data_IF_378924439455
#
_entry.id   IF_378924439455
#
_cell.length_a   1.000
_cell.length_b   1.000
_cell.length_c   1.000
_cell.angle_alpha   90.00
_cell.angle_beta   90.00
_cell.angle_gamma   90.00
#
_symmetry.space_group_name_H-M   'P 1'
#
loop_
_entity.id
_entity.type
_entity.pdbx_description
1 polymer ?
#
# COMPACT_ATOMS: atom_id res chain seq x y z
N UNK A 1 -10.28 -2.72 -3.77
CA UNK A 1 -9.81 -2.11 -3.35
C UNK A 1 -8.71 -2.21 -2.57
N UNK A 2 -7.61 -1.11 -1.91
CA UNK A 2 -6.45 -1.46 -1.09
C UNK A 2 -6.71 -0.38 0.06
N UNK A 3 -6.58 -1.04 1.16
CA UNK A 3 -6.59 -0.43 2.50
C UNK A 3 -5.66 0.60 2.88
N UNK A 4 -5.82 1.56 3.53
CA UNK A 4 -4.98 2.98 4.15
C UNK A 4 -4.75 3.32 2.88
N UNK A 5 -5.76 3.78 1.82
CA UNK A 5 -5.12 4.69 0.48
C UNK A 5 -4.82 6.23 0.67
N UNK A 6 -4.21 6.75 0.54
CA UNK A 6 -4.12 8.46 0.55
C UNK A 6 -3.55 8.83 -1.29
N UNK A 7 -3.82 10.32 -1.18
CA UNK A 7 -3.44 10.88 -2.45
C UNK A 7 -2.05 10.02 -2.99
N UNK A 8 -1.09 9.97 -1.82
CA UNK A 8 0.37 9.81 -1.94
C UNK A 8 0.24 8.69 -1.79
N UNK A 9 -0.13 7.39 -1.94
CA UNK A 9 0.00 6.26 -1.88
C UNK A 9 1.07 5.68 -3.22
N UNK A 10 0.30 6.16 -4.63
CA UNK A 10 1.27 5.99 -5.85
C UNK A 10 2.12 6.41 -5.94
N UNK A 11 3.24 7.52 -5.06
CA UNK A 11 4.17 7.64 -4.60
C UNK A 11 5.17 6.30 -3.88
N UNK A 12 4.83 5.69 -3.31
CA UNK A 12 4.86 4.42 -2.13
C UNK A 12 5.15 3.65 -2.81
N UNK A 13 6.34 2.50 -2.63
CA UNK A 13 7.16 1.34 -3.22
C UNK A 13 6.52 0.23 -2.15
N UNK A 14 6.15 -0.79 -2.81
CA UNK A 14 5.97 -2.17 -1.55
C UNK A 14 6.76 -2.77 -1.66
N UNK A 15 7.04 -2.97 -0.55
CA UNK A 15 8.29 -4.39 0.03
C UNK A 15 8.02 -5.03 0.54
N UNK A 16 8.07 -6.46 0.41
CA UNK A 16 7.09 -7.24 0.62
C UNK A 16 8.67 -7.84 1.91
N UNK A 17 7.88 -8.30 3.25
CA UNK A 17 8.84 -8.56 4.33
C UNK A 17 8.52 -10.02 4.84
N UNK A 18 9.45 -10.96 4.40
CA UNK A 18 8.82 -12.57 4.58
C UNK A 18 9.78 -12.81 5.34
N UNK A 19 9.73 -13.65 6.36
CA UNK A 19 10.27 -15.19 7.22
C UNK A 19 10.43 -16.23 6.40
N UNK A 20 11.79 -16.56 6.52
CA UNK A 20 12.79 -17.10 5.60
C UNK A 20 13.01 -18.20 7.20
N UNK A 21 12.85 -19.79 6.90
CA UNK A 21 13.34 -20.75 8.19
C UNK A 21 12.45 -20.38 9.36
N UNK A 22 12.80 -20.93 10.48
CA UNK A 22 12.31 -20.60 11.93
C UNK A 22 12.39 -19.16 12.84
N UNK A 23 11.00 -18.66 12.80
CA UNK A 23 11.37 -17.42 13.53
C UNK A 23 10.21 -17.27 14.91
N UNK A 24 10.66 -17.23 16.11
CA UNK A 24 9.48 -16.50 17.15
C UNK A 24 8.65 -15.55 16.86
N UNK A 25 7.57 -15.17 16.79
CA UNK A 25 6.63 -14.29 16.70
C UNK A 25 6.97 -12.95 17.17
N UNK A 26 7.41 -13.44 18.31
CA UNK A 26 7.98 -11.78 18.82
C UNK A 26 8.93 -11.50 18.42
N UNK A 27 10.46 -12.30 18.02
CA UNK A 27 11.01 -11.90 17.49
C UNK A 27 11.29 -11.05 16.16
N UNK A 28 10.11 -12.04 15.18
CA UNK A 28 9.53 -11.30 13.92
C UNK A 28 9.27 -9.75 14.15
N UNK A 29 8.67 -9.89 14.79
CA UNK A 29 7.78 -8.51 15.18
C UNK A 29 8.57 -7.02 15.58
N UNK A 30 9.33 -7.77 16.83
CA UNK A 30 10.74 -6.99 16.75
C UNK A 30 11.72 -6.58 15.46
N UNK A 31 11.94 -7.43 14.35
CA UNK A 31 12.59 -6.99 13.54
C UNK A 31 11.85 -6.32 12.53
N UNK A 32 10.68 -6.63 12.61
CA UNK A 32 9.29 -5.52 11.68
C UNK A 32 9.52 -4.14 12.19
N UNK A 33 9.58 -4.42 13.51
CA UNK A 33 9.44 -2.81 13.68
C UNK A 33 10.61 -1.80 13.54
N UNK A 34 12.24 -2.36 13.06
CA UNK A 34 12.98 -2.02 12.85
C UNK A 34 12.73 -1.06 11.36
N UNK A 35 12.21 -1.85 10.55
CA UNK A 35 12.11 -1.83 9.02
C UNK A 35 11.07 -0.45 9.30
N UNK A 36 9.97 -0.41 9.82
CA UNK A 36 9.41 0.67 9.92
C UNK A 36 9.81 2.38 10.03
N UNK A 37 11.24 2.33 10.85
CA UNK A 37 11.38 3.48 10.90
C UNK A 37 12.10 4.06 9.67
N UNK A 38 12.17 2.81 8.57
CA UNK A 38 13.18 3.17 7.28
C UNK A 38 12.02 3.20 5.75
N UNK A 39 10.84 4.08 6.48
CA UNK A 39 9.56 3.87 5.80
C UNK A 39 9.75 4.93 4.40
N UNK A 40 10.91 6.16 4.88
CA UNK A 40 11.02 7.18 3.75
C UNK A 40 12.93 7.03 3.94
N UNK A 41 13.55 7.36 2.56
CA UNK A 41 14.82 7.69 2.34
C UNK A 41 15.16 8.56 1.31
N UNK A 42 16.02 9.45 2.03
CA UNK A 42 15.96 10.66 1.60
C UNK A 42 17.05 9.98 0.31
N UNK A 43 17.01 10.86 -0.75
CA UNK A 43 17.47 11.04 -2.05
C UNK A 43 19.23 10.90 -1.50
N UNK A 44 19.50 11.86 -0.97
CA UNK A 44 21.05 12.37 -0.62
C UNK A 44 21.59 11.67 0.01
N UNK A 45 20.77 10.68 0.67
CA UNK A 45 21.90 9.70 1.69
C UNK A 45 21.77 8.12 0.94
N UNK A 46 21.35 8.32 -0.10
CA UNK A 46 21.77 7.08 -1.41
C UNK A 46 22.16 7.68 -2.35
N UNK A 47 22.61 8.97 -2.67
CA UNK A 47 23.62 9.06 -3.88
C UNK A 47 24.88 8.49 -3.89
N UNK A 48 25.43 7.81 -2.69
CA UNK A 48 27.25 7.11 -2.55
C UNK A 48 26.94 5.98 -3.05
N UNK A 49 25.23 5.15 -2.79
CA UNK A 49 25.28 3.76 -3.59
C UNK A 49 24.70 4.13 -4.89
N UNK A 50 24.32 5.18 -5.56
CA UNK A 50 23.80 4.86 -6.67
C UNK A 50 24.64 5.17 -7.91
N UNK A 51 24.66 4.29 -8.81
CA UNK A 51 25.89 4.18 -9.86
C UNK A 51 25.30 4.47 -11.41
N UNK A 52 25.60 5.49 -11.87
CA UNK A 52 24.88 6.22 -13.15
C UNK A 52 25.74 5.34 -14.28
N UNK A 53 24.86 4.17 -14.91
CA UNK A 53 26.03 3.38 -15.77
C UNK A 53 25.71 4.52 -17.72
N UNK A 54 24.28 5.28 -17.43
CA UNK A 54 24.16 5.80 -18.55
C UNK A 54 23.67 7.13 -18.08
N UNK A 55 23.12 8.24 -19.00
CA UNK A 55 22.52 9.49 -18.79
C UNK A 55 21.17 9.06 -18.03
N UNK A 56 21.08 9.60 -16.50
CA UNK A 56 19.19 8.81 -15.88
C UNK A 56 18.13 9.59 -17.03
N UNK A 57 17.05 8.99 -16.73
CA UNK A 57 16.09 9.14 -17.49
C UNK A 57 15.11 10.47 -16.54
N UNK A 58 15.81 10.48 -15.26
CA UNK A 58 15.37 11.66 -14.05
C UNK A 58 15.68 12.42 -13.71
N UNK A 59 15.66 13.10 -15.24
CA UNK A 59 16.28 14.62 -15.10
C UNK A 59 16.28 15.93 -14.09
N UNK A 60 14.87 15.74 -13.68
CA UNK A 60 14.87 16.66 -12.41
C UNK A 60 14.97 15.72 -11.27
N UNK A 61 15.80 14.88 -11.01
CA UNK A 61 15.61 14.28 -9.66
C UNK A 61 16.15 15.49 -8.69
N UNK A 62 15.55 15.33 -7.40
CA UNK A 62 15.56 16.47 -6.27
C UNK A 62 16.64 15.38 -5.57
N UNK A 63 17.65 15.61 -5.39
CA UNK A 63 18.58 14.67 -5.00
C UNK A 63 18.76 15.23 -3.46
N UNK A 64 18.66 16.80 -3.31
CA UNK A 64 18.89 17.57 -1.87
C UNK A 64 17.28 17.53 -1.01
N UNK A 65 16.13 17.55 -1.77
CA UNK A 65 14.76 17.66 -0.78
C UNK A 65 13.86 16.21 -1.00
N UNK A 66 14.37 15.68 -1.80
CA UNK A 66 13.17 13.96 -2.56
C UNK A 66 13.64 13.15 -1.49
N UNK A 67 12.47 12.05 -1.73
CA UNK A 67 13.02 10.58 -0.81
C UNK A 67 12.50 9.44 -1.83
N UNK A 68 12.98 8.31 -1.54
CA UNK A 68 11.88 7.13 -1.67
C UNK A 68 11.21 6.44 -0.54
N UNK A 69 9.64 6.32 -0.74
CA UNK A 69 8.71 6.15 0.13
C UNK A 69 8.61 4.76 0.39
N UNK A 70 8.75 3.67 1.28
CA UNK A 70 7.95 2.42 1.61
C UNK A 70 7.21 1.88 1.65
N UNK A 71 6.11 1.16 1.53
CA UNK A 71 5.15 0.92 2.30
C UNK A 71 5.84 -0.95 2.43
N UNK A 72 5.92 -0.96 3.61
CA UNK A 72 6.32 -2.44 4.18
C UNK A 72 5.23 -3.72 4.22
N UNK A 73 4.83 -4.61 3.11
CA UNK A 73 3.71 -5.74 3.62
C UNK A 73 4.54 -6.72 4.43
N UNK A 74 4.15 -7.43 5.84
CA UNK A 74 4.52 -8.20 6.59
C UNK A 74 3.99 -9.01 5.98
N UNK A 75 4.31 -10.75 5.66
CA UNK A 75 4.43 -11.56 5.19
C UNK A 75 3.71 -11.51 3.23
N UNK A 76 4.04 -10.59 2.58
CA UNK A 76 3.59 -10.09 1.33
C UNK A 76 2.49 -10.12 0.91
N UNK A 77 2.03 -10.28 -0.19
CA UNK A 77 1.06 -10.40 -0.81
C UNK A 77 1.06 -10.91 -1.86
N UNK A 78 -0.42 -11.65 -2.27
CA UNK A 78 -0.23 -11.86 -3.74
C UNK A 78 -0.03 -10.73 -4.96
N UNK A 79 -0.04 -10.76 -6.27
CA UNK A 79 0.23 -9.95 -7.40
C UNK A 79 -1.19 -9.45 -7.58
N UNK A 80 -1.36 -8.30 -7.93
CA UNK A 80 -2.75 -6.96 -7.92
C UNK A 80 -3.07 -7.19 -9.38
N UNK A 81 -4.11 -7.65 -9.85
CA UNK A 81 -4.41 -7.65 -11.13
C UNK A 81 -4.40 -6.08 -11.86
N UNK A 82 -4.22 -5.20 -10.93
CA UNK A 82 -3.98 -3.83 -11.19
C UNK A 82 -2.81 -3.34 -11.57
N UNK A 83 -2.00 -4.29 -11.24
CA UNK A 83 -0.46 -3.84 -10.99
C UNK A 83 0.21 -3.39 -12.69
N UNK A 84 -0.45 -3.71 -13.31
CA UNK A 84 -0.22 -3.17 -15.30
C UNK A 84 -0.80 -1.11 -15.26
N UNK A 85 -1.66 -1.24 -14.17
CA UNK A 85 -2.55 -0.13 -14.31
C UNK A 85 -1.90 0.96 -13.39
N UNK A 86 -1.44 0.30 -12.33
CA UNK A 86 -1.01 1.04 -11.16
C UNK A 86 0.38 0.43 -10.17
N UNK A 87 1.17 1.15 -10.97
CA UNK A 87 2.75 0.71 -10.60
C UNK A 87 3.34 0.22 -8.78
N UNK A 88 2.45 1.51 -8.26
CA UNK A 88 2.37 1.18 -6.91
C UNK A 88 2.08 0.27 -5.89
N UNK A 89 1.14 -0.90 -6.92
CA UNK A 89 0.44 -1.81 -6.35
C UNK A 89 1.85 -3.01 -6.70
N UNK A 90 2.57 -3.27 -7.14
CA UNK A 90 3.61 -4.19 -7.25
C UNK A 90 4.15 -4.31 -6.20
N UNK A 91 4.69 -5.16 -6.14
CA UNK A 91 5.74 -5.66 -4.57
C UNK A 91 7.39 -5.94 -5.85
N UNK A 92 8.03 -4.52 -5.65
CA UNK A 92 8.75 -4.22 -6.06
C UNK A 92 10.39 -4.61 -5.47
N UNK A 93 9.90 -4.85 -4.10
CA UNK A 93 11.15 -5.57 -3.52
C UNK A 93 10.93 -6.54 -2.75
N UNK A 94 11.57 -7.69 -2.66
CA UNK A 94 11.12 -8.61 -1.49
C UNK A 94 12.49 -9.25 -0.22
N UNK A 95 12.07 -8.59 0.72
CA UNK A 95 13.20 -8.74 1.76
C UNK A 95 12.98 -10.02 2.51
N UNK A 96 13.93 -11.34 2.43
CA UNK A 96 13.71 -12.11 3.14
C UNK A 96 14.44 -12.10 4.92
N UNK A 97 13.79 -12.35 5.96
CA UNK A 97 14.49 -12.34 6.95
C UNK A 97 14.40 -13.03 7.81
N UNK A 98 15.99 -13.28 8.52
CA UNK A 98 16.26 -14.52 8.76
C UNK A 98 17.11 -14.82 10.30
N UNK A 99 16.49 -15.69 11.18
CA UNK A 99 16.64 -15.66 12.50
C UNK A 99 18.15 -16.91 12.43
N UNK A 100 18.95 -16.46 12.50
CA UNK A 100 20.52 -17.72 11.88
C UNK A 100 20.29 -18.73 13.02
N UNK A 101 20.47 -17.97 14.65
CA UNK A 101 20.38 -19.05 15.74
C UNK A 101 19.38 -20.38 15.69
N UNK A 102 18.54 -20.40 14.46
CA UNK A 102 17.46 -21.69 13.96
C UNK A 102 17.75 -22.03 13.38
N UNK A 103 18.11 -21.29 12.31
CA UNK A 103 18.27 -21.66 10.53
C UNK A 103 20.03 -22.05 10.92
N UNK A 104 20.53 -22.68 11.08
CA UNK A 104 21.64 -22.83 11.11
C UNK A 104 22.51 -23.30 9.77
N UNK A 105 21.69 -23.91 8.75
CA UNK A 105 22.36 -23.97 7.06
C UNK A 105 21.53 -22.79 6.85
N UNK A 106 23.23 -22.05 6.02
CA UNK A 106 23.04 -21.13 5.35
C UNK A 106 22.18 -21.28 4.03
N UNK A 107 22.52 -22.67 3.40
CA UNK A 107 22.52 -22.83 2.01
C UNK A 107 20.90 -23.01 1.85
N UNK A 108 20.34 -24.23 2.89
CA UNK A 108 19.07 -23.93 2.82
C UNK A 108 18.30 -22.94 2.84
N UNK A 109 18.57 -21.68 3.64
CA UNK A 109 17.58 -20.32 3.82
C UNK A 109 18.05 -19.83 2.33
N UNK A 110 18.94 -19.70 2.13
CA UNK A 110 18.97 -19.43 0.60
C UNK A 110 17.89 -19.51 -0.38
N UNK A 111 18.03 -21.34 -0.69
CA UNK A 111 17.09 -22.07 -1.69
C UNK A 111 15.54 -21.61 -1.14
N UNK A 112 15.16 -21.27 0.01
CA UNK A 112 14.10 -21.38 0.49
C UNK A 112 13.70 -19.63 -0.11
N UNK A 113 14.34 -18.69 0.46
CA UNK A 113 14.65 -17.63 -0.07
C UNK A 113 14.28 -17.46 -1.59
N UNK A 114 15.07 -18.25 -2.42
CA UNK A 114 15.22 -18.02 -3.70
C UNK A 114 13.72 -18.64 -3.88
N UNK A 115 13.50 -19.56 -3.77
CA UNK A 115 11.79 -20.19 -4.14
C UNK A 115 11.20 -19.50 -3.47
N UNK A 116 10.73 -18.93 -2.57
CA UNK A 116 10.00 -17.26 -2.24
C UNK A 116 9.67 -16.44 -3.40
N UNK A 117 10.88 -15.77 -3.88
CA UNK A 117 10.77 -14.97 -4.81
C UNK A 117 10.58 -14.82 -6.07
N UNK A 118 10.20 -16.48 -6.53
CA UNK A 118 9.58 -16.88 -7.59
C UNK A 118 7.96 -16.41 -7.78
N UNK A 119 7.49 -16.44 -6.75
CA UNK A 119 6.30 -15.35 -6.45
C UNK A 119 6.12 -14.06 -6.87
N UNK A 120 6.64 -13.52 -6.80
CA UNK A 120 7.11 -12.24 -6.93
C UNK A 120 7.39 -11.58 -8.13
N UNK A 121 7.04 -11.96 -9.46
CA UNK A 121 7.55 -12.15 -10.74
C UNK A 121 7.59 -9.87 -10.84
N UNK A 122 7.36 -9.08 -10.35
CA UNK A 122 7.33 -7.89 -9.89
C UNK A 122 8.79 -7.31 -9.33
N UNK A 123 8.71 -8.54 -8.39
CA UNK A 123 10.11 -7.70 -7.98
C UNK A 123 11.78 -7.62 -8.52
N UNK A 124 12.03 -6.62 -8.23
CA UNK A 124 13.63 -5.61 -9.08
C UNK A 124 14.51 -6.11 -8.16
N UNK A 125 14.59 -5.81 -7.18
CA UNK A 125 15.28 -6.09 -5.66
C UNK A 125 14.93 -7.37 -4.98
N UNK A 126 15.78 -8.08 -4.39
CA UNK A 126 15.60 -9.00 -3.39
C UNK A 126 17.00 -9.47 -2.51
N UNK A 127 16.85 -9.28 -0.93
CA UNK A 127 17.95 -9.51 -0.18
C UNK A 127 17.29 -10.40 1.01
N UNK A 128 18.05 -10.83 1.31
CA UNK A 128 17.78 -11.60 2.38
C UNK A 128 18.76 -10.86 4.12
N UNK A 129 18.13 -10.98 4.99
CA UNK A 129 18.72 -10.67 6.27
C UNK A 129 18.85 -11.52 7.22
N UNK A 130 20.51 -12.27 7.65
CA UNK A 130 20.11 -13.07 8.60
C UNK A 130 20.53 -12.49 10.23
N UNK A 131 19.97 -12.39 10.71
CA UNK A 131 19.89 -11.68 12.46
C UNK A 131 20.85 -12.67 13.30
N UNK A 132 21.86 -12.06 14.10
CA UNK A 132 22.41 -13.12 15.20
C UNK A 132 22.94 -14.52 14.83
N UNK A 133 23.63 -14.45 13.38
CA UNK A 133 24.75 -15.61 12.91
C UNK A 133 25.97 -15.99 14.08
N UNK A 134 26.34 -17.01 14.38
CA UNK A 134 26.91 -17.44 14.90
C UNK A 134 28.26 -17.33 14.12
N UNK A 135 29.84 -17.80 14.07
CA UNK A 135 31.16 -17.34 14.21
C UNK A 135 31.07 -18.42 12.88
N UNK A 136 30.98 -19.16 12.67
CA UNK A 136 30.65 -20.23 11.47
C UNK A 136 30.04 -19.83 10.52
N UNK A 137 28.97 -18.96 10.63
CA UNK A 137 28.25 -18.47 9.91
C UNK A 137 28.50 -17.39 9.27
N UNK A 138 29.25 -16.53 10.04
CA UNK A 138 29.60 -15.29 9.82
C UNK A 138 30.70 -15.79 8.35
N UNK A 139 31.60 -16.90 8.33
CA UNK A 139 32.83 -17.12 8.11
C UNK A 139 32.43 -17.53 6.95
N UNK A 140 30.70 -18.68 6.97
CA UNK A 140 30.24 -19.28 5.52
C UNK A 140 29.66 -18.49 4.81
N UNK A 141 28.84 -17.00 5.72
CA UNK A 141 28.10 -16.13 4.71
C UNK A 141 28.63 -15.45 3.92
N UNK A 142 30.02 -14.58 4.56
CA UNK A 142 31.16 -14.14 3.48
C UNK A 142 31.40 -14.98 2.08
N UNK A 143 31.40 -16.34 1.86
CA UNK A 143 31.35 -16.48 0.81
C UNK A 143 30.30 -16.52 -0.09
N UNK A 144 29.14 -16.74 0.24
CA UNK A 144 27.60 -16.86 -0.26
C UNK A 144 26.87 -15.08 -0.76
N UNK A 145 26.63 -15.27 -1.84
CA UNK A 145 26.24 -14.32 -2.82
C UNK A 145 25.88 -13.28 -2.13
N UNK A 146 25.97 -11.77 -3.17
CA UNK A 146 25.77 -10.45 -2.92
C UNK A 146 23.76 -10.35 -1.72
N UNK A 147 23.38 -11.38 -2.42
CA UNK A 147 22.01 -11.53 -1.95
C UNK A 147 21.80 -11.74 -0.59
N UNK A 148 22.64 -12.32 0.67
CA UNK A 148 22.92 -12.28 1.87
C UNK A 148 23.58 -11.70 2.34
N UNK A 149 22.89 -11.18 3.14
CA UNK A 149 23.57 -10.38 4.51
C UNK A 149 23.57 -10.38 6.06
N UNK A 150 24.12 -10.39 6.34
CA UNK A 150 24.33 -10.58 7.96
C UNK A 150 24.57 -9.95 8.98
N UNK A 151 23.92 -9.86 10.10
CA UNK A 151 23.59 -8.95 10.95
C UNK A 151 24.40 -9.41 12.28
N UNK A 152 25.42 -9.40 12.83
CA UNK A 152 26.09 -9.53 13.97
C UNK A 152 25.75 -9.44 14.94
N UNK A 153 25.56 -10.36 15.93
CA UNK A 153 24.97 -10.15 17.72
C UNK A 153 25.54 -8.94 17.83
N UNK A 154 24.68 -7.81 18.31
CA UNK A 154 24.93 -6.31 18.46
C UNK A 154 23.59 -6.22 19.72
N UNK A 155 23.60 -5.03 20.16
CA UNK A 155 22.16 -4.30 21.01
C UNK A 155 22.10 -3.21 19.38
N UNK A 156 20.20 -2.88 19.97
CA UNK A 156 19.68 -3.02 18.95
C UNK A 156 19.96 -1.59 17.96
N UNK A 157 20.57 -0.81 18.80
CA UNK A 157 20.75 0.79 17.80
C UNK A 157 21.74 0.67 17.02
N UNK A 158 23.10 -0.27 17.16
CA UNK A 158 23.55 -1.02 16.82
C UNK A 158 23.62 -1.81 15.30
N UNK A 159 22.02 -2.67 15.53
CA UNK A 159 21.12 -3.10 14.13
C UNK A 159 20.42 -2.26 13.56
N UNK A 160 20.04 -1.47 14.34
CA UNK A 160 19.00 -0.16 13.06
C UNK A 160 20.24 0.23 12.77
N UNK A 161 21.68 0.81 13.10
CA UNK A 161 22.17 1.52 11.95
C UNK A 161 22.99 0.28 10.72
N UNK A 162 22.98 -0.44 11.00
CA UNK A 162 23.24 -1.46 9.82
C UNK A 162 22.02 -1.46 8.92
N UNK A 163 21.23 -1.50 9.13
CA UNK A 163 19.99 -1.80 9.05
C UNK A 163 19.59 -1.01 8.02
N UNK A 164 19.65 0.78 8.48
CA UNK A 164 19.74 2.25 7.14
C UNK A 164 20.88 1.96 6.08
N UNK A 165 22.12 1.91 6.83
CA UNK A 165 22.87 1.13 5.83
C UNK A 165 22.36 0.19 4.22
N UNK A 166 21.68 -0.97 5.20
CA UNK A 166 21.33 -1.88 4.12
C UNK A 166 19.45 -1.65 3.00
N UNK A 167 19.19 -0.85 4.04
CA UNK A 167 18.03 0.15 3.36
C UNK A 167 18.34 1.17 2.59
N UNK A 168 19.32 1.57 2.59
CA UNK A 168 19.87 2.71 1.44
C UNK A 168 20.70 2.27 -0.10
N UNK A 169 21.10 0.77 0.49
CA UNK A 169 21.56 0.03 -0.50
C UNK A 169 20.31 -0.16 -1.58
N UNK A 170 19.20 -0.80 -1.14
CA UNK A 170 17.78 -1.51 -1.68
C UNK A 170 17.43 -0.02 -2.14
N UNK A 171 17.14 1.13 -1.67
CA UNK A 171 16.92 2.36 -2.22
C UNK A 171 17.22 2.59 -3.33
N UNK A 172 18.75 2.82 -3.59
CA UNK A 172 19.70 3.23 -4.63
C UNK A 172 19.67 2.08 -5.99
N UNK A 173 19.58 0.72 -5.40
CA UNK A 173 19.87 -0.60 -6.27
C UNK A 173 18.14 -0.26 -7.38
N UNK A 174 17.20 -0.06 -6.21
CA UNK A 174 15.00 -0.04 -6.92
C UNK A 174 15.54 1.49 -7.68
N UNK A 175 16.27 2.57 -7.10
CA UNK A 175 16.33 3.83 -8.53
C UNK A 175 16.56 3.40 -9.85
N UNK A 176 18.21 2.76 -9.58
CA UNK A 176 19.08 2.05 -10.84
C UNK A 176 17.30 1.19 -12.02
N UNK A 177 17.05 0.71 -10.80
CA UNK A 177 16.14 -0.80 -11.68
C UNK A 177 15.05 0.43 -12.59
N UNK A 178 14.46 1.52 -11.42
CA UNK A 178 13.64 2.00 -12.18
C UNK A 178 14.10 2.67 -13.50
N UNK A 179 15.36 3.21 -13.20
CA UNK A 179 15.68 4.05 -14.72
C UNK A 179 16.06 2.99 -15.53
N UNK A 180 16.43 2.04 -15.73
CA UNK A 180 16.04 0.58 -16.56
C UNK A 180 14.91 0.24 -17.09
N UNK A 181 14.06 0.57 -16.64
CA UNK A 181 12.76 -0.02 -16.69
C UNK A 181 11.88 1.40 -17.63
N UNK A 182 12.63 2.17 -17.22
CA UNK A 182 11.84 3.70 -17.94
C UNK A 182 12.37 3.27 -19.25
N UNK A 183 13.99 3.28 -19.65
CA UNK A 183 14.65 2.87 -20.81
C UNK A 183 13.85 1.89 -21.83
N UNK A 184 13.86 1.13 -21.39
CA UNK A 184 12.98 -0.04 -21.86
C UNK A 184 11.50 0.36 -22.27
N UNK A 185 10.54 0.91 -21.24
CA UNK A 185 9.80 1.26 -21.76
C UNK A 185 9.45 2.49 -22.78
N UNK A 186 10.11 3.37 -23.21
CA UNK A 186 10.31 3.88 -24.37
C UNK A 186 11.01 3.39 -25.73
N UNK A 187 11.68 2.51 -25.24
CA UNK A 187 12.59 1.84 -26.82
C UNK A 187 11.39 1.11 -27.05
N UNK A 188 10.91 0.06 -25.85
CA UNK A 188 9.87 -1.03 -26.36
C UNK A 188 8.40 -1.09 -26.59
N UNK A 189 7.19 -1.79 -27.39
CA UNK A 189 6.14 -1.41 -27.41
C UNK A 189 5.38 -1.82 -26.58
N UNK A 190 5.63 -1.00 -25.07
CA UNK A 190 5.54 -1.99 -23.86
C UNK A 190 3.59 -2.41 -23.87
N UNK A 191 3.45 -3.85 -23.39
CA UNK A 191 1.97 -4.41 -23.78
C UNK A 191 1.47 -4.02 -22.05
N UNK A 192 0.14 -3.40 -21.58
CA UNK A 192 0.04 -3.01 -20.03
C UNK A 192 -1.66 -3.15 -20.95
N UNK A 193 -2.42 -3.62 -19.69
CA UNK A 193 -2.98 -4.93 -19.42
C UNK A 193 -4.04 -4.60 -18.31
N UNK A 194 -5.36 -4.70 -18.48
CA UNK A 194 -6.36 -4.56 -17.83
C UNK A 194 -7.23 -5.20 -17.95
N UNK A 195 -8.14 -5.90 -16.61
CA UNK A 195 -9.16 -6.49 -16.66
C UNK A 195 -10.20 -6.21 -17.42
N UNK A 196 -10.24 -5.01 -17.97
CA UNK A 196 -11.11 -3.87 -18.15
C UNK A 196 -10.97 -4.54 -19.72
N UNK A 197 -9.80 -4.40 -20.07
CA UNK A 197 -9.51 -4.42 -21.73
C UNK A 197 -10.61 -5.80 -21.98
N UNK A 198 -11.26 -4.93 -23.23
CA UNK A 198 -12.19 -6.81 -24.42
C UNK A 198 -10.82 -6.77 -25.04
N UNK A 199 -11.63 -7.77 -26.06
CA UNK A 199 -10.98 -8.12 -26.99
C UNK A 199 -11.05 -6.91 -28.08
N UNK A 200 -9.95 -6.51 -29.03
CA UNK A 200 -10.62 -5.56 -30.06
C UNK A 200 -10.97 -6.27 -31.66
N UNK A 201 -11.84 -5.60 -32.15
CA UNK A 201 -12.22 -5.78 -33.42
C UNK A 201 -11.01 -5.45 -34.41
N UNK A 202 -11.25 -6.19 -35.50
CA UNK A 202 -10.00 -6.03 -36.24
C UNK A 202 -10.37 -4.49 -37.76
N UNK A 203 -10.65 -3.78 -37.16
CA UNK A 203 -10.90 -2.59 -38.14
C UNK A 203 -9.50 -1.91 -38.17
N UNK A 204 -8.65 -1.03 -39.57
CA UNK A 204 -7.85 -0.27 -39.18
C UNK A 204 -7.94 0.93 -38.51
N UNK A 205 -9.06 1.57 -38.58
CA UNK A 205 -8.94 2.89 -37.75
C UNK A 205 -8.93 2.36 -35.83
N UNK A 206 -9.15 0.87 -35.76
CA UNK A 206 -9.24 0.81 -34.38
C UNK A 206 -7.64 0.14 -34.37
N UNK A 207 -7.07 0.25 -34.62
CA UNK A 207 -5.62 -0.41 -35.13
C UNK A 207 -5.00 1.48 -34.74
N UNK A 208 -4.73 2.33 -35.18
CA UNK A 208 -4.54 3.22 -35.19
C UNK A 208 -4.49 3.78 -33.80
N UNK A 209 -5.74 3.87 -33.61
CA UNK A 209 -6.32 4.17 -31.94
C UNK A 209 -5.36 3.37 -30.96
N UNK A 210 -5.99 2.06 -30.82
CA UNK A 210 -4.84 1.05 -30.54
C UNK A 210 -3.22 1.81 -30.04
N UNK A 211 -2.86 1.50 -31.38
CA UNK A 211 -1.36 2.34 -30.85
C UNK A 211 -0.96 3.46 -30.30
N UNK A 212 -2.10 4.63 -30.90
CA UNK A 212 -2.16 5.75 -29.42
C UNK A 212 -2.52 5.44 -27.76
N UNK A 213 -3.14 4.55 -28.05
CA UNK A 213 -4.13 3.83 -26.59
C UNK A 213 -2.49 3.76 -25.85
N UNK A 214 -1.84 2.51 -26.27
CA UNK A 214 -0.56 1.83 -25.76
C UNK A 214 0.42 3.06 -25.45
N UNK A 215 0.71 3.90 -26.35
CA UNK A 215 1.81 4.94 -25.86
C UNK A 215 1.53 5.65 -24.79
N UNK A 216 -0.14 6.19 -24.67
CA UNK A 216 -0.46 7.15 -23.36
C UNK A 216 -0.39 5.98 -22.05
N UNK A 217 -0.93 4.42 -22.51
CA UNK A 217 -0.80 3.71 -21.25
C UNK A 217 0.79 3.90 -21.13
N UNK A 218 2.17 3.63 -21.92
CA UNK A 218 3.16 3.63 -21.35
C UNK A 218 3.57 4.90 -20.97
N UNK A 219 3.54 6.23 -21.45
CA UNK A 219 3.73 7.58 -20.97
C UNK A 219 2.95 7.42 -18.94
N UNK A 220 1.91 6.98 -18.93
CA UNK A 220 1.39 6.77 -17.60
C UNK A 220 2.04 6.45 -16.71
N UNK A 221 2.46 5.08 -17.26
CA UNK A 221 3.23 4.40 -16.68
C UNK A 221 4.68 4.42 -16.33
N UNK A 222 5.24 5.28 -17.17
CA UNK A 222 6.49 5.42 -16.90
C UNK A 222 6.43 7.23 -16.03
N UNK A 223 5.43 7.71 -15.92
CA UNK A 223 5.13 8.71 -15.34
C UNK A 223 5.01 7.94 -13.72
N UNK A 224 4.25 7.09 -13.97
CA UNK A 224 3.93 5.92 -12.44
C UNK A 224 5.91 5.90 -11.55
N UNK A 225 6.71 5.01 -12.65
CA UNK A 225 7.57 4.98 -12.08
C UNK A 225 9.24 5.87 -11.89
N UNK A 226 8.86 7.50 -12.56
CA UNK A 226 9.33 8.13 -12.14
C UNK A 226 8.78 9.13 -10.63
N UNK A 227 7.36 8.92 -10.30
CA UNK A 227 6.79 8.68 -9.22
C UNK A 227 7.46 8.45 -8.42
N UNK A 228 7.63 6.93 -8.18
CA UNK A 228 7.88 5.85 -7.42
C UNK A 228 9.68 6.15 -7.36
N UNK A 229 10.51 6.57 -8.12
CA UNK A 229 11.92 7.55 -8.02
C UNK A 229 11.77 8.43 -6.97
N UNK A 230 10.87 8.65 -7.19
CA UNK A 230 11.41 10.51 -5.71
C UNK A 230 11.28 11.45 -7.01
N UNK A 231 11.16 11.78 -8.16
CA UNK A 231 10.99 12.67 -9.39
C UNK A 231 9.15 12.98 -9.53
N UNK A 232 9.20 13.78 -8.88
CA UNK A 232 8.17 14.49 -9.10
C UNK A 232 7.88 15.03 -10.58
N UNK A 233 8.49 16.07 -10.98
CA UNK A 233 8.56 17.26 -12.09
C UNK A 233 8.91 15.97 -12.86
N UNK A 234 9.29 15.45 -13.43
CA UNK A 234 9.29 14.30 -14.50
C UNK A 234 8.09 13.36 -14.18
N UNK A 235 7.39 12.96 -13.39
CA UNK A 235 6.28 12.03 -13.54
C UNK A 235 5.36 13.54 -14.24
N UNK A 236 5.39 14.11 -13.64
CA UNK A 236 4.32 15.25 -14.29
C UNK A 236 4.38 15.83 -16.00
N UNK A 237 5.19 15.49 -16.44
CA UNK A 237 5.40 15.89 -17.44
C UNK A 237 5.08 14.48 -18.38
N UNK A 238 5.31 13.23 -18.36
CA UNK A 238 4.96 12.29 -18.39
C UNK A 238 3.47 11.72 -18.15
N UNK A 239 3.11 12.24 -17.26
CA UNK A 239 1.15 12.23 -17.04
C UNK A 239 0.89 13.39 -17.96
N UNK A 240 1.18 14.39 -18.30
CA UNK A 240 0.61 15.35 -19.10
C UNK A 240 0.99 15.00 -20.21
N UNK A 241 1.44 14.05 -20.84
CA UNK A 241 1.55 13.47 -22.29
C UNK A 241 0.63 12.29 -22.11
N UNK A 242 0.67 11.30 -21.17
CA UNK A 242 -0.72 10.12 -21.13
C UNK A 242 -1.65 11.14 -20.82
N UNK A 243 -2.67 12.29 -20.36
CA UNK A 243 -3.21 12.42 -20.39
C UNK A 243 -4.13 13.00 -21.74
N UNK A 244 -2.85 13.38 -22.50
CA UNK A 244 -3.58 14.17 -23.93
C UNK A 244 -3.79 13.17 -24.95
N UNK A 245 -2.87 12.27 -24.82
CA UNK A 245 -2.99 10.61 -25.33
C UNK A 245 -4.40 10.29 -25.04
N UNK A 246 -4.62 9.60 -24.02
CA UNK A 246 -5.55 9.12 -23.61
C UNK A 246 -6.96 9.89 -23.99
N UNK A 247 -6.98 11.05 -24.08
CA UNK A 247 -8.15 11.88 -24.09
C UNK A 247 -8.08 11.86 -25.65
N UNK A 248 -7.11 11.88 -26.53
CA UNK A 248 -7.48 11.65 -28.18
C UNK A 248 -8.11 10.31 -28.25
N UNK A 249 -7.82 9.03 -27.82
CA UNK A 249 -8.52 7.63 -27.06
C UNK A 249 -9.43 7.53 -26.36
N UNK A 250 -10.74 8.54 -26.22
CA UNK A 250 -10.99 8.21 -25.29
C UNK A 250 -10.98 6.95 -24.16
N UNK A 251 -9.83 7.29 -23.96
CA UNK A 251 -9.32 5.38 -22.49
C UNK A 251 -9.29 6.22 -21.54
N UNK A 252 -10.77 6.67 -20.77
CA UNK A 252 -11.09 7.51 -19.69
C UNK A 252 -10.50 6.64 -18.54
N UNK A 253 -10.39 5.15 -18.10
CA UNK A 253 -9.99 4.97 -17.12
C UNK A 253 -8.48 5.16 -17.20
N UNK A 254 -7.93 4.71 -18.33
CA UNK A 254 -6.10 5.35 -17.73
C UNK A 254 -5.86 7.16 -17.69
N UNK A 255 -7.00 7.24 -18.57
CA UNK A 255 -6.96 9.05 -18.33
C UNK A 255 -6.99 9.52 -16.76
N UNK A 256 -8.31 8.45 -15.78
CA UNK A 256 -8.51 8.90 -14.60
C UNK A 256 -6.77 8.66 -13.66
N UNK A 257 -6.28 7.17 -14.08
CA UNK A 257 -4.99 7.10 -13.38
C UNK A 257 -4.23 7.93 -13.69
N UNK A 258 -3.99 8.56 -14.98
CA UNK A 258 -2.99 9.53 -15.25
C UNK A 258 -3.61 10.54 -13.98
N UNK A 259 -4.24 10.97 -14.03
CA UNK A 259 -4.62 12.41 -13.39
C UNK A 259 -4.51 12.50 -12.07
N UNK A 260 -5.04 11.33 -11.36
CA UNK A 260 -4.55 10.73 -10.33
C UNK A 260 -3.23 10.85 -9.81
N UNK A 261 -2.45 9.92 -10.91
CA UNK A 261 -0.80 10.01 -10.73
C UNK A 261 -0.70 11.43 -10.80
N UNK A 262 -0.86 12.48 -11.44
CA UNK A 262 -0.44 14.13 -11.60
C UNK A 262 -0.42 14.65 -10.21
N UNK A 263 -2.11 14.47 -9.44
CA UNK A 263 -2.18 15.07 -8.41
C UNK A 263 -1.51 14.68 -7.37
N UNK A 264 -0.74 13.47 -6.77
CA UNK A 264 0.11 12.65 -6.33
C UNK A 264 1.44 13.78 -6.66
N UNK A 265 1.91 13.65 -8.11
CA UNK A 265 3.22 14.46 -8.29
C UNK A 265 3.32 15.15 -7.62
N UNK A 266 2.02 16.46 -7.92
CA UNK A 266 2.01 17.88 -7.24
C UNK A 266 1.90 17.96 -6.05
N UNK A 267 1.64 16.97 -5.35
CA UNK A 267 1.50 17.01 -3.77
C UNK A 267 2.86 16.53 -3.35
N UNK A 268 3.75 15.88 -3.51
CA UNK A 268 5.17 15.66 -3.84
C UNK A 268 6.04 16.58 -3.69
N UNK A 269 6.01 16.73 -5.18
CA UNK A 269 6.83 18.48 -5.52
C UNK A 269 6.55 19.47 -4.43
N UNK A 270 5.44 19.92 -3.69
CA UNK A 270 5.00 20.54 -2.89
C UNK A 270 5.43 20.65 -1.30
N UNK A 271 5.55 19.58 -1.23
CA UNK A 271 6.07 18.58 0.31
C UNK A 271 6.66 19.86 1.28
N UNK A 272 6.28 20.20 1.74
CA UNK A 272 6.53 21.22 3.01
C UNK A 272 6.65 22.63 3.11
N UNK A 273 5.92 23.15 1.26
CA UNK A 273 5.63 24.15 1.14
C UNK A 273 3.72 24.76 1.32
N UNK A 274 3.97 25.48 2.09
CA UNK A 274 2.76 26.49 2.59
C UNK A 274 1.93 27.00 1.61
N UNK A 275 1.54 26.31 0.63
CA UNK A 275 0.58 26.81 -0.63
C UNK A 275 -0.91 26.63 -0.70
N UNK A 276 -1.39 28.17 0.08
CA UNK A 276 -3.26 28.14 0.16
C UNK A 276 -4.26 27.22 -0.60
N UNK A 277 -3.34 27.64 -1.85
CA UNK A 277 -3.84 27.29 -3.22
C UNK A 277 -4.08 25.69 -3.70
N UNK A 278 -3.29 24.82 -2.69
CA UNK A 278 -3.04 23.43 -3.37
C UNK A 278 -4.37 22.65 -2.67
N UNK A 279 -4.84 23.00 -1.64
CA UNK A 279 -5.52 22.13 -1.63
C UNK A 279 -7.05 22.38 -2.31
N UNK A 280 -7.70 23.51 -3.14
CA UNK A 280 -8.36 23.97 -4.09
C UNK A 280 -8.07 23.45 -4.96
N UNK A 281 -6.74 23.13 -5.37
CA UNK A 281 -6.36 22.62 -7.00
C UNK A 281 -6.16 21.03 -6.75
N UNK A 282 -5.99 20.96 -5.28
CA UNK A 282 -6.09 19.11 -5.33
C UNK A 282 -7.69 18.86 -5.59
N UNK A 283 -8.38 19.47 -4.50
CA UNK A 283 -9.89 19.65 -4.67
C UNK A 283 -10.34 19.13 -5.96
N UNK A 284 -9.92 20.21 -6.83
CA UNK A 284 -10.70 20.39 -8.38
C UNK A 284 -10.02 19.20 -9.00
N UNK A 285 -9.19 19.32 -8.78
CA UNK A 285 -7.88 17.66 -9.74
C UNK A 285 -8.97 16.37 -9.65
N UNK A 286 -9.02 16.11 -8.02
CA UNK A 286 -9.74 14.84 -7.78
C UNK A 286 -10.93 14.54 -8.16
N UNK A 287 -11.81 16.13 -7.63
CA UNK A 287 -13.06 15.41 -8.29
C UNK A 287 -13.41 15.47 -9.96
N UNK A 288 -12.40 16.07 -10.67
CA UNK A 288 -11.80 15.30 -12.08
C UNK A 288 -11.88 13.76 -12.21
N UNK A 289 -10.84 13.32 -10.92
CA UNK A 289 -10.18 12.13 -11.41
C UNK A 289 -11.52 11.33 -10.98
N UNK A 290 -12.86 11.34 -10.09
CA UNK A 290 -13.71 10.48 -9.82
C UNK A 290 -15.01 10.56 -10.74
N UNK A 291 -14.97 11.71 -11.59
CA UNK A 291 -15.92 11.88 -12.32
C UNK A 291 -15.14 10.91 -13.89
N UNK A 292 -13.90 11.00 -13.93
CA UNK A 292 -13.48 10.42 -14.99
C UNK A 292 -13.18 8.86 -14.72
N UNK A 293 -13.28 8.35 -13.94
CA UNK A 293 -13.34 6.82 -13.30
C UNK A 293 -14.91 6.62 -13.31
N UNK A 294 -16.44 7.08 -13.01
CA UNK A 294 -17.14 7.23 -13.32
C UNK A 294 -17.77 7.09 -15.24
N UNK A 295 -16.89 7.87 -15.81
CA UNK A 295 -17.28 8.25 -17.24
C UNK A 295 -16.52 6.60 -17.96
N UNK A 296 -15.49 6.08 -17.01
CA UNK A 296 -14.84 4.85 -18.08
C UNK A 296 -15.82 3.61 -17.77
N UNK A 297 -16.90 4.00 -16.97
CA UNK A 297 -18.16 2.79 -17.19
C UNK A 297 -18.83 3.07 -18.25
N UNK A 298 -18.83 1.19 -18.69
CA UNK A 298 -19.56 1.37 -20.39
C UNK A 298 -20.72 -0.08 -20.16
N UNK A 299 -22.17 0.67 -19.95
CA UNK A 299 -23.07 -0.78 -20.05
C UNK A 299 -23.44 -1.31 -20.63
N UNK A 300 -22.98 -0.91 -22.28
CA UNK A 300 -22.98 -1.73 -23.17
C UNK A 300 -22.10 -3.21 -23.52
N UNK A 301 -21.10 -2.87 -22.74
CA UNK A 301 -19.78 -3.86 -22.88
C UNK A 301 -20.25 -4.90 -21.92
N UNK A 302 -20.16 -6.19 -22.17
CA UNK A 302 -20.66 -7.37 -21.21
C UNK A 302 -18.95 -7.11 -20.02
N UNK A 303 -18.62 -6.23 -19.72
CA UNK A 303 -17.46 -5.66 -19.01
C UNK A 303 -17.48 -6.79 -18.01
N UNK A 304 -16.90 -7.96 -17.25
CA UNK A 304 -16.94 -8.11 -15.94
C UNK A 304 -16.61 -8.11 -14.61
N UNK A 305 -15.81 -6.68 -14.89
CA UNK A 305 -15.38 -6.14 -14.02
C UNK A 305 -15.92 -4.55 -14.16
N UNK A 306 -16.21 -4.01 -13.17
CA UNK A 306 -16.27 -3.08 -12.83
C UNK A 306 -15.73 -1.77 -12.50
N UNK A 307 -15.48 -0.37 -12.80
CA UNK A 307 -14.27 0.14 -12.39
C UNK A 307 -14.66 1.29 -11.25
N UNK A 308 -15.80 0.77 -10.72
CA UNK A 308 -16.54 1.43 -9.80
C UNK A 308 -15.42 1.22 -8.37
N UNK A 309 -14.62 -0.08 -7.94
CA UNK A 309 -14.09 -0.18 -7.20
C UNK A 309 -13.16 0.84 -7.32
N UNK A 310 -12.49 1.96 -8.38
CA UNK A 310 -11.50 2.74 -8.23
C UNK A 310 -12.10 4.37 -8.30
N UNK A 311 -13.55 4.89 -8.34
CA UNK A 311 -14.22 5.93 -8.06
C UNK A 311 -14.31 5.48 -6.47
N UNK A 312 -14.80 4.53 -5.91
CA UNK A 312 -14.99 4.91 -4.42
C UNK A 312 -13.23 5.16 -3.68
N UNK A 313 -12.49 4.36 -4.03
CA UNK A 313 -11.13 4.73 -4.06
C UNK A 313 -10.72 5.87 -3.97
N UNK A 314 -11.17 6.58 -5.10
CA UNK A 314 -11.15 7.84 -5.36
C UNK A 314 -11.58 9.12 -4.28
N UNK A 315 -12.96 8.40 -4.15
CA UNK A 315 -13.68 9.19 -3.14
C UNK A 315 -12.96 9.25 -1.73
N UNK A 316 -12.39 8.27 -1.37
CA UNK A 316 -11.76 8.02 0.01
C UNK A 316 -10.55 8.66 0.32
N UNK A 317 -9.80 8.76 -1.05
CA UNK A 317 -8.10 9.52 -1.41
C UNK A 317 -8.49 10.85 -1.36
N UNK A 318 -9.40 11.30 -1.39
CA UNK A 318 -10.36 12.96 -1.34
C UNK A 318 -10.50 13.18 -0.27
N UNK A 319 -11.35 11.99 0.50
CA UNK A 319 -12.38 12.45 1.94
C UNK A 319 -11.37 12.66 3.08
N UNK A 320 -9.64 11.74 2.72
CA UNK A 320 -8.58 11.47 3.73
C UNK A 320 -8.29 13.31 3.45
N UNK A 321 -7.80 13.32 2.26
CA UNK A 321 -7.41 14.60 2.46
C UNK A 321 -7.41 15.73 2.46
N UNK A 322 -8.71 15.69 2.78
CA UNK A 322 -9.68 16.82 3.40
C UNK A 322 -10.41 16.83 4.51
N UNK A 323 -9.98 15.56 5.75
CA UNK A 323 -9.99 15.50 6.29
C UNK A 323 -9.83 15.89 7.54
N UNK A 324 -10.79 17.66 7.71
CA UNK A 324 -10.39 18.46 8.89
C UNK A 324 -11.65 19.18 9.27
N UNK A 325 -12.04 19.74 10.28
CA UNK A 325 -13.55 19.83 11.10
C UNK A 325 -13.56 21.02 9.86
N UNK A 326 -13.00 21.77 9.67
CA UNK A 326 -13.49 23.05 8.91
C UNK A 326 -14.21 22.99 7.56
N UNK A 327 -13.91 21.17 7.28
CA UNK A 327 -14.43 20.94 5.60
C UNK A 327 -15.24 19.64 6.42
N UNK A 328 -15.45 19.20 6.98
CA UNK A 328 -16.41 17.94 7.55
C UNK A 328 -17.39 17.71 6.75
N UNK A 329 -18.11 18.79 6.09
CA UNK A 329 -19.60 18.70 5.39
C UNK A 329 -18.69 17.83 3.91
N UNK A 330 -17.83 18.66 3.45
CA UNK A 330 -17.32 18.08 1.97
C UNK A 330 -17.03 16.66 2.13
N UNK A 331 -16.41 16.58 3.46
CA UNK A 331 -15.64 15.09 3.64
C UNK A 331 -17.18 13.94 3.64
N UNK A 332 -18.25 14.55 4.39
CA UNK A 332 -19.28 13.53 4.67
C UNK A 332 -19.96 13.33 3.62
N UNK A 333 -20.05 14.63 2.22
CA UNK A 333 -20.77 14.16 1.48
C UNK A 333 -19.55 13.04 0.38
N UNK A 334 -18.62 13.05 0.30
CA UNK A 334 -17.94 12.25 -0.23
C UNK A 334 -18.02 10.95 0.61
N UNK A 335 -18.26 10.39 1.70
CA UNK A 335 -18.12 9.27 2.86
C UNK A 335 -19.38 9.03 2.53
N UNK A 336 -20.30 9.93 2.29
CA UNK A 336 -22.18 9.41 1.80
C UNK A 336 -22.19 8.59 0.47
N UNK A 337 -21.65 9.86 -0.68
CA UNK A 337 -21.65 8.88 -1.53
C UNK A 337 -20.77 7.48 -2.13
N UNK A 338 -19.60 7.68 -1.35
CA UNK A 338 -19.16 5.94 -1.29
C UNK A 338 -19.60 4.62 -0.41
N UNK A 339 -20.51 5.44 0.68
CA UNK A 339 -21.50 4.24 1.65
C UNK A 339 -22.10 4.11 0.74
N UNK A 340 -23.21 4.72 -0.57
CA UNK A 340 -24.12 4.47 -1.57
C UNK A 340 -23.72 3.79 -2.61
N UNK A 341 -22.70 3.71 -2.96
CA UNK A 341 -21.78 2.83 -3.81
C UNK A 341 -21.27 1.54 -3.80
N UNK A 342 -21.44 1.94 -2.02
CA UNK A 342 -20.62 0.38 -1.57
C UNK A 342 -21.77 -1.04 -2.19
N UNK A 343 -23.15 -1.01 -2.42
CA UNK A 343 -24.13 -1.89 -2.41
C UNK A 343 -23.36 -2.65 -4.06
N UNK A 344 -23.92 -1.93 -4.48
CA UNK A 344 -22.57 -2.03 -6.25
C UNK A 344 -21.64 -2.93 -6.14
N UNK A 345 -20.69 -3.02 -4.95
CA UNK A 345 -19.26 -3.61 -5.20
C UNK A 345 -20.11 -4.81 -5.37
N UNK A 346 -19.47 -5.63 -5.88
CA UNK A 346 -19.61 -7.50 -5.82
C UNK A 346 -18.59 -8.19 -4.83
N UNK A 347 -16.95 -8.36 -5.01
CA UNK A 347 -16.11 -8.08 -4.01
C UNK A 347 -16.78 -8.15 -2.60
N UNK A 348 -16.64 -8.40 -1.53
CA UNK A 348 -17.03 -8.97 -0.78
C UNK A 348 -16.26 -7.91 0.25
N UNK A 349 -14.87 -8.33 0.35
CA UNK A 349 -13.66 -7.59 0.74
C UNK A 349 -13.46 -6.54 0.30
N UNK A 350 -14.04 -5.37 -1.15
CA UNK A 350 -13.46 -4.47 -1.13
C UNK A 350 -14.67 -3.78 -0.61
N UNK A 351 -16.29 -4.04 -0.49
CA UNK A 351 -17.05 -3.74 0.42
C UNK A 351 -16.55 -3.10 2.17
N UNK A 352 -15.97 -4.62 2.35
CA UNK A 352 -15.70 -4.45 3.61
C UNK A 352 -13.97 -3.40 3.60
N UNK A 353 -13.25 -3.00 3.13
CA UNK A 353 -12.07 -2.36 2.80
C UNK A 353 -13.02 -0.67 2.93
N UNK A 354 -13.64 -0.55 2.14
CA UNK A 354 -14.55 0.32 2.19
C UNK A 354 -15.52 0.75 3.12
N UNK A 355 -15.67 -0.16 4.26
CA UNK A 355 -16.59 0.27 5.30
C UNK A 355 -15.53 0.64 6.17
N UNK A 356 -14.52 0.30 6.43
CA UNK A 356 -13.41 0.47 7.56
C UNK A 356 -12.95 1.76 7.20
N UNK A 357 -12.52 1.96 6.02
CA UNK A 357 -12.19 3.45 5.80
C UNK A 357 -13.00 4.42 5.94
N UNK A 358 -14.39 4.24 5.58
CA UNK A 358 -15.38 5.33 5.92
C UNK A 358 -15.62 5.14 7.37
N UNK A 359 -15.53 4.43 8.32
CA UNK A 359 -15.76 4.40 9.40
C UNK A 359 -14.20 4.82 10.57
N UNK A 360 -13.30 4.72 9.94
CA UNK A 360 -12.11 5.50 10.30
C UNK A 360 -12.18 6.90 10.07
N UNK A 361 -12.59 7.57 8.92
CA UNK A 361 -12.68 9.34 8.20
C UNK A 361 -13.81 10.13 9.31
N UNK A 362 -14.97 8.99 9.51
CA UNK A 362 -16.15 9.56 10.41
C UNK A 362 -15.38 9.83 11.74
N UNK A 363 -14.22 8.44 12.43
CA UNK A 363 -13.62 8.70 13.51
C UNK A 363 -12.97 10.12 13.40
N UNK A 364 -11.83 9.83 12.91
CA UNK A 364 -10.92 11.50 12.71
C UNK A 364 -11.74 12.96 12.63
N UNK A 365 -12.79 12.84 12.29
CA UNK A 365 -13.92 14.05 12.31
C UNK A 365 -14.47 14.03 13.64
N UNK A 366 -14.55 12.97 14.70
CA UNK A 366 -15.24 12.80 15.46
C UNK A 366 -16.74 12.29 15.52
N UNK A 367 -17.16 11.96 14.50
CA UNK A 367 -18.61 11.60 14.10
C UNK A 367 -18.40 10.27 15.14
N UNK A 368 -18.87 9.92 15.91
CA UNK A 368 -18.10 8.95 16.31
C UNK A 368 -19.75 7.83 16.19
N UNK A 369 -20.98 8.07 16.37
CA UNK A 369 -22.12 7.23 16.03
C UNK A 369 -21.85 7.02 14.89
N UNK A 370 -21.26 7.86 13.39
CA UNK A 370 -21.39 7.64 12.32
C UNK A 370 -20.21 6.56 12.10
N UNK A 371 -19.24 6.87 12.62
CA UNK A 371 -18.19 5.55 12.70
C UNK A 371 -18.39 4.38 13.47
N UNK A 372 -19.37 4.39 14.22
CA UNK A 372 -20.00 3.21 14.90
C UNK A 372 -20.54 2.13 13.92
N UNK A 373 -21.60 3.17 13.48
CA UNK A 373 -22.53 2.62 12.22
C UNK A 373 -21.54 2.05 11.01
N UNK A 374 -20.82 2.23 10.79
CA UNK A 374 -20.04 1.75 9.77
C UNK A 374 -19.29 0.34 10.19
N UNK A 375 -18.25 0.68 11.39
CA UNK A 375 -18.00 -0.49 12.51
C UNK A 375 -18.79 -1.37 12.72
N UNK A 376 -20.01 -1.43 12.72
CA UNK A 376 -21.15 -2.60 12.31
C UNK A 376 -21.66 -3.28 11.63
N UNK A 377 -21.29 -2.86 9.94
CA UNK A 377 -21.09 -2.79 8.94
C UNK A 377 -20.06 -3.86 8.47
N UNK A 378 -19.02 -3.62 8.86
CA UNK A 378 -17.89 -3.96 9.01
C UNK A 378 -18.28 -5.43 9.77
N UNK A 379 -18.59 -5.18 10.79
CA UNK A 379 -18.60 -6.65 11.60
C UNK A 379 -19.93 -7.90 10.72
N UNK A 380 -20.68 -6.95 10.37
CA UNK A 380 -22.02 -8.06 9.84
C UNK A 380 -21.29 -8.30 8.66
N UNK A 381 -20.55 -7.92 7.62
CA UNK A 381 -19.58 -8.71 6.45
C UNK A 381 -18.74 -9.87 7.37
N UNK A 382 -18.26 -9.92 8.29
CA UNK A 382 -17.44 -10.39 8.72
C UNK A 382 -18.13 -11.89 9.59
N UNK A 383 -19.73 -11.86 9.77
CA UNK A 383 -20.67 -12.72 10.27
C UNK A 383 -21.11 -13.44 9.12
N UNK A 384 -20.96 -13.03 8.33
CA UNK A 384 -21.26 -13.48 6.70
C UNK A 384 -20.05 -14.46 6.42
N UNK A 385 -19.79 -14.50 6.72
CA UNK A 385 -18.18 -15.43 6.44
C UNK A 385 -18.46 -16.87 7.39
N UNK A 386 -18.21 -17.98 6.88
CA UNK A 386 -18.63 -18.95 7.67
C UNK A 386 -16.97 -19.58 8.30
N UNK A 387 -16.97 -18.72 9.19
CA UNK A 387 -15.31 -18.72 9.73
C UNK A 387 -15.09 -18.62 11.40
N UNK A 388 -14.98 -19.74 12.19
CA UNK A 388 -14.47 -19.09 13.62
C UNK A 388 -13.80 -17.60 14.05
N UNK A 389 -12.79 -17.62 13.07
CA UNK A 389 -12.14 -16.33 13.15
C UNK A 389 -12.44 -15.20 13.09
N UNK A 390 -13.59 -15.15 11.56
CA UNK A 390 -14.53 -14.16 11.62
C UNK A 390 -15.42 -13.76 12.46
N UNK A 391 -16.44 -14.61 13.14
CA UNK A 391 -17.10 -14.72 14.39
C UNK A 391 -16.36 -14.04 15.40
N UNK A 392 -14.79 -14.34 15.36
CA UNK A 392 -14.51 -13.93 16.75
C UNK A 392 -14.03 -12.12 16.36
N UNK A 393 -13.69 -11.73 15.22
CA UNK A 393 -12.77 -10.88 14.60
C UNK A 393 -14.34 -9.76 14.57
N UNK A 394 -15.81 -10.45 14.04
CA UNK A 394 -17.08 -9.39 14.34
C UNK A 394 -17.85 -8.91 15.68
N UNK A 395 -17.08 -10.13 16.55
CA UNK A 395 -17.32 -9.56 18.29
C UNK A 395 -16.34 -8.52 18.79
N UNK A 396 -15.46 -8.59 17.87
CA UNK A 396 -14.21 -7.83 18.75
C UNK A 396 -14.50 -6.55 17.95
N UNK A 397 -15.09 -6.13 17.11
CA UNK A 397 -14.93 -5.29 15.81
C UNK A 397 -16.80 -4.33 16.95
N UNK A 398 -17.31 -5.38 16.98
CA UNK A 398 -18.74 -4.93 17.22
C UNK A 398 -18.44 -4.02 18.99
N UNK A 399 -18.01 -4.88 19.68
CA UNK A 399 -17.31 -4.10 21.17
C UNK A 399 -16.44 -3.31 21.02
N UNK A 400 -15.93 -2.36 19.97
CA UNK A 400 -16.06 -1.13 19.72
C UNK A 400 -16.44 -0.27 19.47
N UNK A 401 -18.20 -0.76 19.23
CA UNK A 401 -19.31 0.45 19.05
C UNK A 401 -19.96 0.79 19.96
N UNK A 402 -19.85 -0.17 21.24
CA UNK A 402 -20.46 0.08 22.22
C UNK A 402 -20.47 1.14 23.18
N UNK A 403 -19.28 1.69 23.24
CA UNK A 403 -19.55 3.08 23.83
C UNK A 403 -20.01 4.12 23.50
N UNK A 404 -19.87 4.34 21.91
CA UNK A 404 -21.02 5.22 21.04
C UNK A 404 -22.26 5.06 21.08
N UNK A 405 -22.53 3.82 20.64
CA UNK A 405 -24.14 3.53 21.33
C UNK A 405 -24.84 3.65 22.92
N UNK A 406 -23.59 3.93 23.63
CA UNK A 406 -23.73 4.07 25.05
C UNK A 406 -24.99 2.79 25.58
N UNK A 407 -24.45 1.72 24.88
CA UNK A 407 -24.46 0.34 25.18
C UNK A 407 -24.09 -0.22 26.57
N UNK A 408 -24.39 -0.71 27.83
CA UNK A 408 -23.91 -0.45 29.28
C UNK A 408 -23.32 -2.21 29.50
N UNK A 409 -22.02 -2.54 29.43
CA UNK A 409 -22.31 -3.86 29.51
C UNK A 409 -22.33 -4.04 31.30
N UNK A 410 -23.13 -5.24 31.46
CA UNK A 410 -23.60 -5.65 32.65
C UNK A 410 -22.40 -5.78 33.51
N UNK A 411 -20.83 -6.40 32.99
CA UNK A 411 -19.73 -6.45 33.43
C UNK A 411 -19.38 -5.11 34.27
N UNK A 412 -19.74 -3.78 33.50
CA UNK A 412 -18.72 -2.31 34.10
C UNK A 412 -19.57 -1.90 35.20
N UNK A 413 -20.64 -2.65 36.07
CA UNK A 413 -20.80 -1.95 36.94
C UNK A 413 -20.16 -2.24 38.69
N UNK A 414 -19.36 -3.22 38.31
CA UNK A 414 -18.30 -3.49 39.49
C UNK A 414 -17.12 -2.94 39.82
N UNK A 415 -16.75 -2.01 38.38
CA UNK A 415 -15.37 -1.30 39.21
C UNK A 415 -15.30 0.25 38.57
N UNK A 416 -16.35 1.38 38.99
CA UNK A 416 -16.19 2.54 38.48
C UNK A 416 -15.73 3.35 39.83
N UNK A 417 -14.34 2.96 40.81
CA UNK A 417 -13.54 3.99 41.47
C UNK A 417 -12.34 4.37 40.34
N UNK A 418 -12.03 5.44 39.75
CA UNK A 418 -10.86 5.95 39.25
C UNK A 418 -10.44 5.07 38.14
N UNK A 419 -10.18 6.19 37.05
CA UNK A 419 -9.10 6.62 36.14
C UNK A 419 -9.72 7.30 34.91
N UNK A 420 -9.50 8.81 35.02
CA UNK A 420 -9.95 9.97 34.34
C UNK A 420 -8.69 9.98 33.63
N UNK A 421 -8.40 9.95 32.66
CA UNK A 421 -7.01 10.46 32.04
C UNK A 421 -6.61 9.86 30.66
N UNK A 422 -6.86 10.10 29.87
CA UNK A 422 -6.37 10.14 28.46
C UNK A 422 -7.19 9.34 27.08
N UNK A 423 -8.30 9.26 26.71
CA UNK A 423 -8.62 8.31 25.50
C UNK A 423 -8.88 8.94 24.23
N UNK A 424 -8.24 10.06 23.95
CA UNK A 424 -8.47 10.54 22.77
C UNK A 424 -6.59 9.55 21.97
N UNK A 425 -5.82 9.58 22.35
CA UNK A 425 -4.73 8.57 21.48
C UNK A 425 -4.96 6.94 21.30
N UNK A 426 -6.33 6.59 22.13
CA UNK A 426 -6.61 5.19 22.01
C UNK A 426 -6.89 4.61 20.96
N UNK A 427 -7.88 5.55 20.36
CA UNK A 427 -8.72 5.24 18.95
C UNK A 427 -7.80 4.93 17.43
N UNK A 428 -6.69 5.53 17.80
CA UNK A 428 -5.49 5.43 16.67
C UNK A 428 -4.78 4.12 15.84
N UNK A 429 -4.34 3.48 17.46
CA UNK A 429 -3.16 2.59 17.14
C UNK A 429 -4.21 1.00 17.57
N UNK A 430 -4.30 0.91 18.65
CA UNK A 430 -5.32 -0.19 19.29
C UNK A 430 -6.50 -0.88 18.22
N UNK A 431 -7.04 0.27 17.64
CA UNK A 431 -8.27 0.28 16.57
C UNK A 431 -7.97 -0.46 15.46
N UNK A 432 -6.77 0.00 14.72
CA UNK A 432 -6.23 -0.55 13.93
C UNK A 432 -6.21 -1.94 13.75
N UNK A 433 -5.04 -2.69 14.54
CA UNK A 433 -4.80 -3.66 14.75
C UNK A 433 -5.71 -4.96 14.86
N UNK A 434 -7.36 -4.64 15.59
CA UNK A 434 -7.90 -6.01 15.62
C UNK A 434 -9.18 -5.33 14.32
N UNK A 435 -9.22 -4.53 13.82
CA UNK A 435 -9.69 -3.72 12.29
C UNK A 435 -8.91 -5.05 11.17
N UNK A 436 -7.75 -4.35 11.18
CA UNK A 436 -7.06 -5.06 9.89
C UNK A 436 -5.96 -6.28 9.75
N UNK A 437 -6.14 -6.97 11.24
CA UNK A 437 -5.05 -7.84 11.49
C UNK A 437 -6.37 -9.58 11.19
N UNK A 438 -7.70 -8.80 11.40
CA UNK A 438 -9.20 -9.76 10.92
C UNK A 438 -9.00 -9.77 9.13
N UNK A 439 -8.93 -9.06 8.57
CA UNK A 439 -8.85 -8.71 7.25
C UNK A 439 -7.11 -9.54 6.64
N UNK A 440 -5.69 -9.50 7.32
CA UNK A 440 -5.13 -10.53 7.08
C UNK A 440 -4.72 -11.61 6.89
N UNK A 441 -5.92 -12.35 8.35
CA UNK A 441 -6.24 -13.57 8.22
C UNK A 441 -6.95 -14.31 6.95
N UNK A 442 -8.09 -13.01 6.15
CA UNK A 442 -8.77 -13.73 5.36
C UNK A 442 -8.20 -13.32 4.02
N UNK A 443 -7.31 -12.84 3.86
CA UNK A 443 -7.17 -12.57 2.53
C UNK A 443 -5.65 -13.67 1.83
N UNK A 444 -4.91 -13.99 3.03
CA UNK A 444 -3.87 -14.49 3.21
C UNK A 444 -4.07 -16.25 2.58
N UNK A 445 -4.98 -16.55 2.72
CA UNK A 445 -5.06 -18.19 2.25
C UNK A 445 -4.26 -19.48 2.53
N UNK A 446 -2.94 -18.48 3.00
CA UNK A 446 -1.42 -19.78 3.37
C UNK A 446 -1.45 -19.75 4.84
N UNK A 447 -0.90 -21.15 5.64
CA UNK A 447 -0.78 -21.38 6.60
C UNK A 447 0.13 -19.96 7.35
N UNK A 448 -0.41 -19.16 7.72
CA UNK A 448 0.38 -18.51 9.09
C UNK A 448 -0.93 -18.84 10.23
N UNK A 449 -0.99 -20.10 10.45
CA UNK A 449 -2.31 -20.10 11.25
C UNK A 449 -1.46 -20.45 12.62
N UNK A 450 -2.51 -19.73 13.75
CA UNK A 450 -2.46 -18.80 14.98
C UNK A 450 -2.01 -17.49 15.39
N UNK A 451 -1.35 -17.00 14.32
CA UNK A 451 -1.07 -15.63 14.27
C UNK A 451 -1.84 -14.18 15.17
N UNK A 452 -2.95 -14.11 15.14
CA UNK A 452 -3.78 -12.74 14.97
C UNK A 452 -4.42 -12.56 16.18
N UNK A 453 -5.15 -14.05 16.68
CA UNK A 453 -6.06 -14.19 18.16
C UNK A 453 -5.70 -13.60 19.67
N UNK A 454 -3.99 -14.18 19.55
CA UNK A 454 -4.07 -13.79 20.59
C UNK A 454 -2.61 -12.45 21.36
N UNK A 455 -3.22 -11.37 20.43
CA UNK A 455 -2.87 -10.32 20.14
C UNK A 455 -3.82 -8.94 20.89
N UNK A 456 -4.78 -9.45 21.86
CA UNK A 456 -5.55 -8.97 22.72
C UNK A 456 -5.21 -9.77 24.37
N UNK A 457 -4.23 -9.12 25.29
CA UNK A 457 -4.32 -10.13 26.30
C UNK A 457 -5.57 -9.55 27.27
N UNK A 458 -6.99 -10.37 27.16
CA UNK A 458 -8.03 -10.46 27.52
C UNK A 458 -9.01 -11.67 27.64
N UNK A 459 -7.61 -12.58 27.25
CA UNK A 459 -7.88 -14.27 27.38
C UNK A 459 -8.03 -14.74 28.80
N UNK A 460 -8.76 -13.68 29.68
CA UNK A 460 -8.69 -14.12 31.43
C UNK A 460 -9.64 -13.35 31.76
N UNK A 461 -10.41 -13.26 31.35
CA UNK A 461 -11.77 -12.81 31.55
C UNK A 461 -12.99 -13.15 31.03
N UNK A 462 -13.28 -14.61 31.37
CA UNK A 462 -14.87 -15.06 31.84
C UNK A 462 -14.68 -16.77 32.22
N UNK A 463 -15.02 -17.10 33.51
CA UNK A 463 -14.93 -18.44 33.90
C UNK A 463 -14.90 -19.49 33.03
#
# INVERSE_FOLDING_TARGET
>A
MEPDVSVETSAMIRIAIIPIGKIPHQTLRDYYSMFLHHHTIPLSSISSFYTEEQKSPFTNQPWETGSLRFKFVLGGAPPSPWEDFQSNRKILAVIGVCHCPLSPDLDSVIEEFDGVCKGYASARVTRCFGFFPCDSQLEDGGKKGENLRLFPPADRQTQEMHLQTMMQEIAASLLMEFEKYVFQAESAGTILKTPLDSQASLSSEEVIKAKKRRLGRAQKTIGDYCLLAGSPVDANAHYSTALELSRLTADYFWYAGALEGSVCALLIDRIGLKDPSLEDEVRYRYNNVILHYKKSFIPENAQRVSPLSFELEADLKLARYLCRRELAKDVVDLLTSAADGAKSLIDATDRLILYVEIARLFGTLGYQRKAAFFTRQVAQLYLQQDSKLAAISALQVLAMTTKAYRVQSRASISNNSHINVSIQARWKIETMHVMVAGMLVLLAGCSVESSIVDSSGLTTLFP
#
